data_IF_974037400842
#
_entry.id   IF_974037400842
#
_cell.length_a   1.000
_cell.length_b   1.000
_cell.length_c   1.000
_cell.angle_alpha   90.00
_cell.angle_beta   90.00
_cell.angle_gamma   90.00
#
_symmetry.space_group_name_H-M   'P 1'
#
loop_
_entity.id
_entity.type
_entity.pdbx_description
1 polymer ?
#
# COMPACT_ATOMS: atom_id res chain seq x y z
N UNK A 1 -19.54 -0.74 28.73
CA UNK A 1 -19.43 0.73 29.53
C UNK A 1 -18.51 1.74 28.76
N UNK A 2 -19.26 2.52 28.57
CA UNK A 2 -18.73 3.99 27.87
C UNK A 2 -18.00 4.58 28.70
N UNK A 3 -17.01 4.73 29.30
CA UNK A 3 -16.25 5.24 30.05
C UNK A 3 -16.94 7.10 29.99
N UNK A 4 -17.22 7.55 30.72
CA UNK A 4 -17.93 9.42 31.16
C UNK A 4 -16.95 10.53 30.65
N UNK A 5 -15.67 9.98 30.26
CA UNK A 5 -14.83 10.73 29.12
C UNK A 5 -14.90 10.86 27.82
N UNK A 6 -15.98 9.90 26.94
CA UNK A 6 -16.24 9.97 25.86
C UNK A 6 -17.57 11.05 25.54
N UNK A 7 -18.25 11.35 26.86
CA UNK A 7 -19.20 12.37 26.37
C UNK A 7 -18.99 13.72 26.21
N UNK A 8 -19.26 14.63 25.66
CA UNK A 8 -18.94 15.84 25.58
C UNK A 8 -20.37 16.59 24.71
N UNK A 9 -21.47 17.65 25.85
CA UNK A 9 -22.30 18.18 25.68
C UNK A 9 -23.29 17.15 24.51
N UNK A 10 -23.42 15.91 25.41
CA UNK A 10 -24.34 15.09 24.82
C UNK A 10 -24.24 13.85 23.43
N UNK A 11 -23.28 14.61 23.36
CA UNK A 11 -22.79 14.07 21.89
C UNK A 11 -21.90 12.88 22.34
N UNK A 12 -21.64 11.53 22.11
CA UNK A 12 -20.52 10.28 21.90
C UNK A 12 -19.41 11.06 20.91
N UNK A 13 -18.52 11.31 21.56
CA UNK A 13 -17.28 11.39 20.48
C UNK A 13 -16.39 9.76 20.79
N UNK A 14 -17.41 9.39 19.10
CA UNK A 14 -16.67 7.89 18.94
C UNK A 14 -15.06 7.57 18.81
N UNK A 15 -14.55 8.59 17.99
CA UNK A 15 -13.08 8.50 17.98
C UNK A 15 -13.14 8.31 16.81
N UNK A 16 -13.88 8.15 16.25
CA UNK A 16 -13.83 7.77 14.77
C UNK A 16 -14.00 8.90 13.24
N UNK A 17 -12.96 8.69 12.71
CA UNK A 17 -13.08 10.00 11.58
C UNK A 17 -13.68 9.85 9.99
N UNK A 18 -14.06 10.41 9.52
CA UNK A 18 -14.28 10.05 8.05
C UNK A 18 -14.97 11.20 7.23
N UNK A 19 -15.75 10.83 5.93
CA UNK A 19 -15.38 12.05 4.97
C UNK A 19 -17.24 11.67 4.63
N UNK A 20 -17.99 12.63 4.08
CA UNK A 20 -18.88 12.51 3.05
C UNK A 20 -18.56 12.43 2.38
N UNK A 21 -19.21 11.54 1.25
CA UNK A 21 -19.04 11.12 -0.27
C UNK A 21 -19.74 11.69 -1.20
N UNK A 22 -19.94 11.72 -2.29
CA UNK A 22 -20.43 13.13 -3.19
C UNK A 22 -21.87 12.13 -2.93
N UNK A 23 -22.64 11.44 -2.06
CA UNK A 23 -24.00 10.92 -2.36
C UNK A 23 -24.30 11.57 -1.15
N UNK A 24 -23.63 12.26 -0.12
CA UNK A 24 -23.63 12.53 1.40
C UNK A 24 -23.57 10.82 2.31
N UNK A 25 -23.27 9.97 2.57
CA UNK A 25 -22.81 8.64 3.07
C UNK A 25 -21.61 8.94 3.49
N UNK A 26 -21.65 8.85 5.13
CA UNK A 26 -20.35 9.40 5.81
C UNK A 26 -19.60 8.14 5.61
N UNK A 27 -18.76 7.86 5.04
CA UNK A 27 -17.34 6.92 5.10
C UNK A 27 -16.59 6.89 6.19
N UNK A 28 -17.16 5.97 6.93
CA UNK A 28 -15.65 6.15 8.53
C UNK A 28 -14.60 5.30 7.77
N UNK A 29 -13.77 5.56 8.41
CA UNK A 29 -11.90 4.99 8.29
C UNK A 29 -11.29 4.63 8.67
N UNK A 30 -11.26 5.54 9.94
CA UNK A 30 -10.61 4.83 11.44
C UNK A 30 -10.91 5.47 12.48
N UNK A 31 -10.23 5.17 13.40
CA UNK A 31 -9.62 5.82 14.80
C UNK A 31 -8.82 7.31 14.22
N UNK A 32 -9.07 8.56 14.99
CA UNK A 32 -8.09 9.55 14.99
C UNK A 32 -6.83 9.86 15.22
N UNK A 33 -6.31 8.28 15.65
CA UNK A 33 -4.73 8.79 15.75
C UNK A 33 -4.20 7.49 14.71
N UNK A 34 -5.29 6.99 14.06
CA UNK A 34 -4.63 5.76 12.45
C UNK A 34 -4.68 6.71 11.32
N UNK A 35 -4.75 8.12 11.17
CA UNK A 35 -4.82 9.18 10.17
C UNK A 35 -3.61 9.54 9.89
N UNK A 36 -3.20 9.96 8.97
CA UNK A 36 -2.02 10.11 7.93
C UNK A 36 -2.28 11.85 7.84
N UNK A 37 -1.14 12.68 7.74
CA UNK A 37 -1.44 13.87 7.12
C UNK A 37 -0.38 13.88 5.37
N UNK A 38 -0.53 14.57 4.83
CA UNK A 38 -0.39 14.95 3.40
C UNK A 38 0.70 16.44 3.74
N UNK A 39 1.77 16.65 3.26
CA UNK A 39 2.32 18.08 3.31
C UNK A 39 1.50 19.01 3.37
N UNK A 40 0.56 18.92 2.65
CA UNK A 40 -0.61 20.05 2.28
C UNK A 40 -1.89 20.03 3.56
N UNK A 41 -1.75 18.87 4.63
CA UNK A 41 -2.48 19.28 5.59
C UNK A 41 -3.85 18.40 5.70
N UNK A 42 -3.86 17.81 3.91
CA UNK A 42 -4.86 16.90 3.82
C UNK A 42 -4.71 15.59 4.78
N UNK A 43 -6.11 14.96 5.26
CA UNK A 43 -5.70 13.71 5.99
C UNK A 43 -6.31 12.47 5.05
N UNK A 44 -5.31 11.35 5.28
CA UNK A 44 -5.74 10.48 4.77
C UNK A 44 -5.67 9.19 5.68
N UNK A 45 -6.56 8.06 5.23
CA UNK A 45 -6.59 6.36 5.80
C UNK A 45 -5.92 5.43 5.42
N UNK A 46 -4.38 5.48 5.93
CA UNK A 46 -3.88 4.28 5.12
C UNK A 46 -4.10 3.01 5.04
N UNK A 47 -5.05 2.74 5.94
CA UNK A 47 -5.69 1.14 6.59
C UNK A 47 -6.56 1.27 5.77
N UNK A 48 -7.47 2.23 5.50
CA UNK A 48 -8.35 2.39 4.43
C UNK A 48 -8.32 1.83 3.21
N UNK A 49 -7.44 2.34 2.83
CA UNK A 49 -6.81 2.34 1.28
C UNK A 49 -6.14 0.86 1.14
N UNK A 50 -5.38 0.53 2.24
CA UNK A 50 -4.89 -0.90 1.73
C UNK A 50 -6.02 -1.73 2.45
N UNK A 51 -6.95 -2.34 2.89
CA UNK A 51 -8.09 -2.70 3.26
C UNK A 51 -8.87 -2.75 1.81
N UNK A 52 -9.10 -1.76 1.49
CA UNK A 52 -10.02 -1.54 -0.34
C UNK A 52 -8.86 -1.85 -1.10
N UNK A 53 -7.66 -1.82 -1.13
CA UNK A 53 -7.41 -2.21 -2.21
C UNK A 53 -7.07 -4.19 -2.49
N UNK A 54 -6.85 -4.55 -1.01
CA UNK A 54 -7.07 -6.10 -0.65
C UNK A 54 -8.44 -6.92 -0.84
N UNK A 55 -9.16 -5.76 -1.72
CA UNK A 55 -10.46 -6.85 -2.00
C UNK A 55 -9.79 -7.27 -3.30
N UNK A 56 -9.08 -6.41 -4.25
CA UNK A 56 -8.59 -7.07 -5.72
C UNK A 56 -8.15 -8.61 -5.30
N UNK A 57 -8.40 -9.31 -5.81
CA UNK A 57 -8.17 -10.99 -5.82
C UNK A 57 -6.38 -11.11 -6.55
N UNK A 58 -6.11 -9.97 -6.95
CA UNK A 58 -4.45 -9.99 -7.59
C UNK A 58 -3.43 -9.44 -6.48
N UNK A 59 -3.87 -8.65 -5.44
CA UNK A 59 -3.14 -7.94 -4.56
C UNK A 59 -3.27 -8.72 -2.89
N UNK A 60 -2.37 -8.94 -2.56
CA UNK A 60 -2.45 -9.65 -1.22
C UNK A 60 -2.15 -8.69 -0.52
N UNK A 61 -0.97 -7.81 -0.20
CA UNK A 61 -1.12 -6.88 1.10
C UNK A 61 -0.54 -5.47 0.40
N UNK A 62 -1.00 -4.53 0.89
CA UNK A 62 -0.17 -2.96 0.41
C UNK A 62 0.18 -2.59 1.51
N UNK A 63 1.21 -1.29 1.03
CA UNK A 63 1.75 -0.17 2.32
C UNK A 63 1.07 0.75 1.69
N UNK A 64 0.37 1.83 2.14
CA UNK A 64 0.01 3.07 1.80
C UNK A 64 1.38 3.87 2.23
N UNK A 65 1.69 4.77 1.22
CA UNK A 65 2.34 5.96 2.37
C UNK A 65 2.10 7.12 1.89
N UNK A 66 2.34 7.68 2.54
CA UNK A 66 1.78 9.82 2.60
C UNK A 66 2.30 10.85 3.42
N UNK A 67 2.28 10.10 5.11
CA UNK A 67 2.62 10.65 6.14
C UNK A 67 3.79 12.07 5.44
N UNK A 68 3.18 13.34 5.42
CA UNK A 68 4.29 14.70 5.27
C UNK A 68 4.76 14.92 3.81
N UNK A 69 4.41 13.42 3.17
CA UNK A 69 4.05 13.63 1.86
C UNK A 69 3.57 14.60 0.50
N UNK A 70 3.59 15.06 -0.55
CA UNK A 70 2.78 16.18 -1.36
C UNK A 70 1.61 14.62 -1.70
N UNK A 71 2.03 13.59 -1.74
CA UNK A 71 0.25 12.80 -2.12
C UNK A 71 0.54 11.39 -1.65
N UNK A 72 -0.42 10.63 -1.99
CA UNK A 72 -0.27 9.31 -1.33
C UNK A 72 0.24 8.27 -2.47
N UNK A 73 1.12 7.19 -1.83
CA UNK A 73 1.84 6.18 -2.80
C UNK A 73 1.90 4.92 -2.44
N UNK A 74 1.72 3.87 -3.14
CA UNK A 74 1.82 2.40 -2.49
C UNK A 74 2.80 1.68 -2.82
N UNK A 75 2.95 0.90 -1.84
CA UNK A 75 4.04 -0.17 -2.14
C UNK A 75 3.03 -1.77 -2.00
N UNK A 76 2.98 -2.27 -3.45
CA UNK A 76 2.15 -3.78 -3.46
C UNK A 76 2.78 -5.00 -3.90
N UNK A 77 1.83 -5.90 -2.97
CA UNK A 77 2.18 -7.15 -3.04
C UNK A 77 1.83 -7.97 -3.42
N UNK A 78 1.89 -8.97 -4.54
CA UNK A 78 0.54 -9.27 -5.80
C UNK A 78 0.48 -10.91 -4.97
N UNK A 79 -0.77 -11.37 -5.10
CA UNK A 79 -1.12 -12.50 -5.08
C UNK A 79 -0.42 -13.47 -5.69
N UNK A 80 0.66 -14.70 -5.00
CA UNK A 80 1.35 -14.83 -6.17
C UNK A 80 0.69 -16.11 -6.68
N UNK A 81 -0.35 -17.02 -6.28
CA UNK A 81 -0.80 -18.20 -6.78
C UNK A 81 -1.79 -17.29 -7.87
N UNK A 82 -2.81 -16.26 -7.69
CA UNK A 82 -3.79 -15.68 -8.46
C UNK A 82 -3.10 -14.82 -9.91
N UNK A 83 -2.42 -14.37 -9.69
CA UNK A 83 -1.00 -13.39 -10.88
C UNK A 83 -0.60 -14.52 -11.63
N UNK A 84 -0.64 -15.79 -10.82
CA UNK A 84 0.33 -16.79 -11.67
C UNK A 84 -0.11 -17.45 -12.61
N UNK A 85 -1.79 -17.99 -11.95
CA UNK A 85 -2.19 -18.10 -12.80
C UNK A 85 -3.19 -17.28 -13.81
N UNK A 86 -3.50 -16.10 -13.42
CA UNK A 86 -4.14 -15.07 -14.61
C UNK A 86 -2.87 -14.64 -15.71
N UNK A 87 -1.74 -14.96 -15.68
CA UNK A 87 -0.66 -14.89 -16.18
C UNK A 87 -0.26 -16.17 -17.12
N UNK A 88 -0.52 -17.13 -16.92
CA UNK A 88 -0.34 -18.34 -17.09
C UNK A 88 -1.43 -18.44 -18.51
N UNK A 89 -2.74 -18.14 -17.88
CA UNK A 89 -4.01 -17.77 -19.09
C UNK A 89 -3.88 -16.91 -20.24
N UNK A 90 -2.70 -16.26 -20.15
CA UNK A 90 -2.26 -14.97 -21.06
C UNK A 90 -0.60 -15.18 -22.17
N UNK A 91 -0.19 -16.98 -20.92
CA UNK A 91 0.90 -16.76 -22.10
C UNK A 91 2.31 -16.38 -21.57
N UNK A 92 1.95 -15.34 -20.20
CA UNK A 92 2.93 -14.91 -19.94
C UNK A 92 3.83 -15.54 -19.04
N UNK A 93 5.16 -16.12 -19.64
CA UNK A 93 6.11 -16.69 -19.27
C UNK A 93 6.73 -16.40 -17.62
N UNK A 94 6.66 -16.75 -16.83
CA UNK A 94 7.54 -16.52 -15.54
C UNK A 94 8.00 -17.76 -14.84
N UNK A 95 9.27 -17.71 -13.54
CA UNK A 95 9.59 -18.51 -13.14
C UNK A 95 9.86 -18.31 -11.42
N UNK A 96 9.45 -17.18 -11.05
CA UNK A 96 9.73 -17.00 -10.01
C UNK A 96 8.83 -15.77 -9.53
N UNK A 97 9.02 -15.07 -8.42
CA UNK A 97 7.61 -14.06 -7.92
C UNK A 97 8.05 -12.52 -8.44
N UNK A 98 9.45 -12.83 -7.75
CA UNK A 98 10.36 -11.70 -8.19
C UNK A 98 9.84 -11.10 -10.12
N UNK A 99 10.55 -12.57 -10.27
CA UNK A 99 10.37 -11.91 -11.94
C UNK A 99 8.58 -11.85 -12.50
N UNK A 100 7.67 -12.23 -11.56
CA UNK A 100 6.34 -11.78 -12.17
C UNK A 100 6.32 -10.69 -11.54
N UNK A 101 6.28 -10.01 -10.22
CA UNK A 101 5.62 -9.09 -9.55
C UNK A 101 6.37 -8.01 -11.00
N UNK A 102 7.62 -8.01 -11.83
CA UNK A 102 8.26 -7.24 -11.88
C UNK A 102 7.51 -6.86 -13.68
N UNK A 103 6.69 -7.84 -14.22
CA UNK A 103 5.76 -7.74 -15.51
C UNK A 103 5.52 -6.82 -15.81
N UNK A 104 5.48 -6.65 -17.31
CA UNK A 104 5.03 -5.35 -17.37
C UNK A 104 3.55 -5.45 -17.31
N UNK A 105 2.63 -6.97 -17.73
CA UNK A 105 1.30 -7.31 -17.74
C UNK A 105 0.89 -6.75 -16.59
N UNK A 106 1.82 -7.11 -15.53
CA UNK A 106 1.53 -7.19 -14.04
C UNK A 106 1.05 -5.51 -13.43
N UNK A 107 1.91 -5.00 -13.67
CA UNK A 107 1.98 -3.63 -13.45
C UNK A 107 1.05 -2.53 -13.90
N UNK A 108 -0.01 -3.16 -14.98
CA UNK A 108 -0.92 -2.71 -15.72
C UNK A 108 -2.05 -3.15 -15.13
N UNK A 109 -2.41 -4.83 -14.65
CA UNK A 109 -2.63 -5.26 -14.08
C UNK A 109 -3.19 -4.10 -12.83
N UNK A 110 -1.88 -4.07 -11.74
CA UNK A 110 -1.93 -3.35 -10.74
C UNK A 110 -2.56 -1.99 -10.75
N UNK A 111 -2.27 -1.62 -11.53
CA UNK A 111 -2.63 -0.15 -12.08
C UNK A 111 -3.88 -0.24 -12.67
N UNK A 112 -4.68 -0.87 -12.99
CA UNK A 112 -5.94 -1.12 -13.45
C UNK A 112 -7.09 -1.07 -11.84
N UNK A 113 -6.13 -1.95 -11.25
CA UNK A 113 -7.29 -2.09 -9.68
C UNK A 113 -7.27 -1.21 -8.77
N UNK A 114 -6.04 0.01 -8.71
CA UNK A 114 -5.58 1.23 -8.32
C UNK A 114 -6.61 2.08 -8.95
N UNK A 115 -6.56 2.20 -10.17
CA UNK A 115 -7.46 3.37 -11.23
C UNK A 115 -9.22 2.65 -10.59
N UNK A 116 -9.62 1.70 -10.31
CA UNK A 116 -10.92 1.28 -10.02
C UNK A 116 -11.24 1.82 -8.08
N UNK A 117 -10.09 1.21 -7.47
CA UNK A 117 -10.40 2.25 -6.35
C UNK A 117 -10.47 3.52 -5.85
N UNK A 118 -9.45 4.36 -7.16
CA UNK A 118 -9.29 5.28 -6.78
C UNK A 118 -10.71 6.11 -7.33
N UNK A 119 -11.19 5.82 -7.87
CA UNK A 119 -12.60 6.42 -8.30
C UNK A 119 -13.83 6.71 -7.48
N UNK A 120 -13.44 5.89 -6.00
CA UNK A 120 -14.47 6.24 -4.71
C UNK A 120 -13.53 7.39 -3.97
N UNK A 121 -12.50 7.75 -3.97
CA UNK A 121 -11.97 8.40 -3.12
C UNK A 121 -11.96 9.85 -3.83
N UNK A 122 -11.91 10.78 -2.97
CA UNK A 122 -11.63 12.22 -2.78
C UNK A 122 -10.08 12.54 -3.81
N UNK A 123 -9.85 13.06 -4.71
CA UNK A 123 -8.92 13.58 -5.27
C UNK A 123 -7.21 13.65 -3.88
N UNK A 124 -7.74 14.13 -2.88
CA UNK A 124 -6.55 14.50 -1.91
C UNK A 124 -5.81 12.75 -1.53
N UNK A 125 -7.20 11.98 -1.65
CA UNK A 125 -6.85 10.58 -1.29
C UNK A 125 -6.66 9.95 -1.77
N UNK A 126 -6.16 9.58 -3.00
CA UNK A 126 -6.35 8.99 -4.83
C UNK A 126 -4.85 8.83 -4.14
N UNK A 127 -4.41 7.21 -4.38
CA UNK A 127 -2.83 7.05 -5.00
C UNK A 127 -2.21 7.65 -6.02
N UNK A 128 -1.63 8.20 -6.26
CA UNK A 128 -0.74 8.59 -7.21
C UNK A 128 0.36 7.99 -8.05
N UNK A 129 1.05 7.06 -7.00
CA UNK A 129 1.89 6.69 -7.41
C UNK A 129 2.25 5.29 -6.93
N UNK A 130 2.70 3.90 -8.28
CA UNK A 130 2.97 3.04 -7.19
C UNK A 130 4.15 2.06 -7.44
N UNK A 131 4.43 0.89 -7.01
CA UNK A 131 5.58 -0.30 -6.85
C UNK A 131 5.12 -1.11 -7.05
N UNK A 132 5.33 -2.30 -7.56
CA UNK A 132 5.33 -3.66 -7.12
C UNK A 132 6.28 -4.41 -6.08
N UNK A 133 6.53 -4.56 -4.97
CA UNK A 133 7.28 -5.70 -4.36
C UNK A 133 7.89 -6.74 -4.82
N UNK A 134 9.06 -6.90 -5.11
CA UNK A 134 9.74 -7.78 -5.16
C UNK A 134 9.70 -8.87 -4.69
N UNK A 135 9.15 -9.21 -3.46
CA UNK A 135 8.49 -9.94 -2.49
C UNK A 135 7.55 -10.09 -1.83
N UNK A 136 7.12 -10.86 -1.14
CA UNK A 136 5.59 -10.33 -0.12
C UNK A 136 5.63 -10.34 1.37
N UNK A 137 5.15 -9.36 2.02
CA UNK A 137 5.88 -8.99 3.21
C UNK A 137 5.75 -10.35 3.98
N UNK A 138 6.56 -10.40 5.00
CA UNK A 138 6.72 -11.01 5.86
C UNK A 138 6.86 -10.67 7.24
N UNK A 139 5.75 -12.18 8.54
CA UNK A 139 6.01 -11.88 9.66
C UNK A 139 7.64 -12.42 10.47
N UNK A 140 8.36 -13.00 9.86
CA UNK A 140 9.26 -13.79 10.21
C UNK A 140 10.50 -12.72 9.85
N UNK A 141 10.74 -11.86 8.81
CA UNK A 141 11.42 -10.73 8.58
C UNK A 141 10.74 -9.36 9.55
N UNK A 142 10.00 -9.55 10.09
CA UNK A 142 9.60 -8.43 11.14
C UNK A 142 8.70 -7.42 10.46
N UNK A 143 7.98 -7.54 9.46
CA UNK A 143 7.33 -6.55 8.24
C UNK A 143 5.85 -6.55 8.91
N UNK A 144 5.38 -7.37 9.02
CA UNK A 144 4.06 -8.05 9.53
C UNK A 144 4.01 -8.30 10.75
N UNK A 145 2.96 -7.78 12.26
CA UNK A 145 3.32 -8.38 12.83
C UNK A 145 2.46 -10.52 12.87
N UNK A 146 2.51 -11.19 13.96
CA UNK A 146 1.57 -12.31 13.67
C UNK A 146 -0.03 -12.28 13.63
N UNK A 147 0.05 -10.99 13.56
CA UNK A 147 -1.70 -11.36 13.07
C UNK A 147 -1.60 -10.26 11.67
N UNK A 148 -0.64 -10.39 11.04
CA UNK A 148 -0.24 -9.69 9.58
C UNK A 148 -0.74 -8.23 9.73
N UNK A 149 -0.47 -7.66 10.39
CA UNK A 149 -0.19 -5.83 10.27
C UNK A 149 0.55 -5.82 10.25
N UNK A 150 0.40 -4.54 9.41
CA UNK A 150 2.01 -4.03 8.82
C UNK A 150 2.54 -3.26 10.11
N UNK A 151 4.05 -3.50 10.02
CA UNK A 151 5.03 -2.56 10.98
C UNK A 151 5.57 -1.30 10.38
N UNK A 152 4.77 -0.49 9.77
CA UNK A 152 4.80 0.81 8.90
C UNK A 152 6.46 1.42 8.99
N UNK A 153 6.74 1.48 10.86
CA UNK A 153 8.08 2.63 11.32
C UNK A 153 9.00 1.66 10.66
N UNK A 154 9.16 0.44 10.53
CA UNK A 154 10.26 -1.02 10.70
C UNK A 154 10.17 -0.85 9.07
N UNK A 155 8.90 -1.24 8.19
CA UNK A 155 9.05 -0.99 6.95
C UNK A 155 9.11 0.23 6.07
N UNK A 156 9.17 1.28 6.51
CA UNK A 156 10.05 2.43 6.30
C UNK A 156 11.49 2.78 6.27
N UNK A 157 12.30 2.53 7.26
CA UNK A 157 13.50 2.04 7.35
C UNK A 157 14.17 0.85 6.75
N UNK A 158 13.59 -0.29 6.52
CA UNK A 158 13.72 -0.99 5.45
C UNK A 158 14.03 -0.80 4.01
N UNK A 159 12.90 -0.33 4.08
CA UNK A 159 12.43 0.16 2.35
C UNK A 159 12.73 1.58 1.77
N UNK A 160 13.73 2.33 2.64
CA UNK A 160 13.96 3.69 2.25
C UNK A 160 14.64 4.37 1.20
N UNK A 161 14.83 3.27 0.07
CA UNK A 161 15.28 3.46 -1.22
C UNK A 161 13.85 3.06 -2.06
N UNK A 162 12.66 2.56 -1.95
CA UNK A 162 11.83 2.55 -2.60
C UNK A 162 10.59 3.93 -2.22
N UNK A 163 10.64 4.23 -0.95
CA UNK A 163 10.00 5.81 -0.61
C UNK A 163 10.81 6.60 -1.42
N UNK A 164 12.05 6.70 -1.17
CA UNK A 164 12.75 7.99 -1.88
C UNK A 164 12.45 7.82 -3.23
N UNK A 165 12.49 7.01 -4.08
CA UNK A 165 12.39 6.52 -5.21
C UNK A 165 10.56 6.52 -5.72
N UNK A 166 10.04 6.43 -4.87
CA UNK A 166 8.18 6.87 -5.51
C UNK A 166 7.86 8.42 -5.27
N UNK A 167 9.08 9.26 -4.70
CA UNK A 167 8.75 11.04 -4.67
C UNK A 167 9.96 11.34 -5.28
N UNK A 168 10.47 10.96 -6.11
CA UNK A 168 11.70 11.08 -6.51
C UNK A 168 11.32 11.32 -8.40
N UNK A 169 11.79 12.36 -9.31
CA UNK A 169 11.62 11.93 -10.94
C UNK A 169 12.24 11.10 -11.30
N UNK A 170 12.21 9.85 -11.07
CA UNK A 170 12.96 8.67 -11.22
C UNK A 170 11.27 7.65 -12.07
N UNK A 171 12.20 6.55 -13.01
CA UNK A 171 11.22 5.40 -13.73
C UNK A 171 11.22 4.12 -12.66
N UNK A 172 12.84 3.95 -12.37
CA UNK A 172 13.11 3.11 -11.45
C UNK A 172 13.39 3.14 -10.13
N UNK A 173 13.20 2.68 -9.10
CA UNK A 173 14.27 2.33 -8.15
C UNK A 173 14.74 0.96 -8.13
N UNK A 174 16.61 1.33 -8.35
CA UNK A 174 17.38 -0.01 -8.40
C UNK A 174 17.31 -0.29 -6.81
N UNK A 175 17.35 -1.42 -6.50
CA UNK A 175 17.41 -2.18 -5.06
C UNK A 175 18.41 -3.11 -5.27
N UNK A 176 19.80 -3.11 -4.31
CA UNK A 176 20.85 -3.37 -4.29
C UNK A 176 20.87 -4.14 -2.63
N UNK A 177 20.66 -4.65 -2.05
CA UNK A 177 20.26 -4.99 -0.46
C UNK A 177 20.56 -6.37 -0.36
N UNK A 178 21.21 -6.56 0.89
CA UNK A 178 21.34 -7.82 1.49
C UNK A 178 19.90 -7.87 2.50
N UNK A 179 19.13 -9.09 2.46
CA UNK A 179 18.05 -9.09 3.18
C UNK A 179 18.65 -10.46 3.82
N UNK A 180 18.85 -10.48 5.16
CA UNK A 180 19.16 -11.42 6.45
C UNK A 180 17.77 -11.59 6.85
N UNK A 181 17.62 -13.03 6.36
CA UNK A 181 16.69 -13.85 7.36
C UNK A 181 16.54 -13.78 8.33
N UNK A 182 15.35 -14.44 9.52
CA UNK A 182 15.61 -15.00 11.26
C UNK A 182 16.58 -16.42 11.18
N UNK A 183 16.69 -16.91 9.61
CA UNK A 183 17.25 -18.05 10.01
C UNK A 183 18.66 -17.93 9.49
N UNK A 184 19.38 -16.92 9.63
CA UNK A 184 20.48 -16.66 9.11
C UNK A 184 21.33 -16.35 7.59
N UNK A 185 20.04 -16.68 6.59
CA UNK A 185 20.23 -16.58 5.60
C UNK A 185 20.20 -15.14 4.92
N UNK A 186 21.44 -14.74 4.12
CA UNK A 186 21.48 -13.36 3.42
C UNK A 186 21.11 -13.68 2.61
N UNK A 187 20.46 -13.28 1.49
CA UNK A 187 19.99 -13.12 0.05
C UNK A 187 20.30 -11.98 0.02
N UNK A 188 21.07 -11.75 -1.50
CA UNK A 188 21.14 -10.45 -2.23
C UNK A 188 20.42 -10.15 -2.92
N UNK A 189 19.16 -9.35 -2.81
CA UNK A 189 18.35 -8.70 -3.91
C UNK A 189 19.06 -7.80 -4.65
N UNK A 190 19.36 -7.84 -6.05
CA UNK A 190 18.99 -7.16 -6.98
C UNK A 190 17.99 -7.29 -8.01
N UNK A 191 17.42 -5.86 -7.77
CA UNK A 191 16.53 -6.02 -8.90
C UNK A 191 15.48 -4.44 -8.78
N UNK A 192 15.41 -4.14 -10.24
CA UNK A 192 14.77 -2.72 -10.38
C UNK A 192 13.26 -2.62 -10.31
N UNK A 193 13.15 -1.75 -9.94
CA UNK A 193 11.74 -1.60 -9.06
C UNK A 193 10.75 -0.71 -10.18
N UNK A 194 9.77 -0.94 -10.83
CA UNK A 194 9.36 0.52 -11.71
C UNK A 194 7.99 1.29 -11.19
N UNK A 195 8.68 2.32 -10.77
CA UNK A 195 7.63 3.34 -10.83
C UNK A 195 6.66 3.64 -11.45
N UNK A 196 5.30 3.12 -11.44
CA UNK A 196 4.37 3.78 -12.18
C UNK A 196 3.40 4.61 -11.42
N UNK A 197 3.32 5.79 -12.24
CA UNK A 197 1.92 6.69 -12.38
C UNK A 197 0.78 6.25 -12.30
N UNK A 198 -0.33 6.68 -11.65
CA UNK A 198 -2.25 6.10 -11.71
C UNK A 198 -2.79 7.29 -12.39
N UNK A 199 -3.13 7.61 -13.73
CA UNK A 199 -3.64 8.65 -13.97
C UNK A 199 -5.21 9.27 -12.92
N UNK A 200 -5.42 10.18 -12.91
CA UNK A 200 -6.40 11.05 -12.29
C UNK A 200 -7.85 10.85 -12.59
N UNK A 201 -8.35 9.49 -12.02
CA UNK A 201 -9.90 9.12 -12.30
C UNK A 201 -10.72 9.97 -12.46
#
# INVERSE_FOLDING_TARGET
>A
VVAAKALRNGWLYSGDTGFFDADGHLVVFDRTKDVMVLSDGTKFAPQYLETRLKFSPYIKDVWAIGDRRPFVAAVVCIDYAVVGKWAEDRKIAYTSYPELSQESAVYELVREEIVKMNRDLPPAAKVRKFVNLYKEFDADDDELTRTRKLRRAFVEVRYKDIVEGLYADREKVHMDTNITYEDGRVVHIKTDLRVMEVPPA
#
